data_IF_170790349081
#
_entry.id   IF_170790349081
#
_cell.length_a   1.000
_cell.length_b   1.000
_cell.length_c   1.000
_cell.angle_alpha   90.00
_cell.angle_beta   90.00
_cell.angle_gamma   90.00
#
_symmetry.space_group_name_H-M   'P 1'
#
loop_
_entity.id
_entity.type
_entity.pdbx_description
1 polymer ?
#
# COMPACT_ATOMS: atom_id res chain seq x y z
N UNK A 1 18.58 4.84 13.44
CA UNK A 1 17.38 3.67 14.11
C UNK A 1 18.16 2.72 14.51
N UNK A 2 17.73 2.29 15.71
CA UNK A 2 18.38 0.83 16.15
C UNK A 2 17.79 -0.46 15.79
N UNK A 3 18.78 -1.60 15.42
CA UNK A 3 18.91 -2.44 15.08
C UNK A 3 17.08 -3.11 15.82
N UNK A 4 17.37 -3.15 17.29
CA UNK A 4 16.16 -3.66 17.84
C UNK A 4 14.71 -2.78 17.34
N UNK A 5 14.72 -1.51 17.20
CA UNK A 5 13.76 -1.16 17.26
C UNK A 5 12.90 -1.42 15.19
N UNK A 6 13.93 -1.69 15.13
CA UNK A 6 13.81 -2.11 13.35
C UNK A 6 12.93 -3.00 13.21
N UNK A 7 13.92 -3.96 14.45
CA UNK A 7 13.33 -5.99 14.33
C UNK A 7 11.72 -5.95 14.88
N UNK A 8 11.56 -4.76 15.71
CA UNK A 8 10.54 -5.02 16.59
C UNK A 8 9.21 -4.03 15.65
N UNK A 9 9.57 -3.09 14.72
CA UNK A 9 8.39 -2.75 13.71
C UNK A 9 8.26 -3.84 12.66
N UNK A 10 9.51 -4.96 12.26
CA UNK A 10 8.95 -5.70 10.86
C UNK A 10 8.18 -6.93 11.81
N UNK A 11 8.43 -7.36 13.20
CA UNK A 11 7.13 -8.43 13.77
C UNK A 11 6.18 -7.37 13.86
N UNK A 12 6.13 -5.92 14.44
CA UNK A 12 4.69 -5.84 14.47
C UNK A 12 4.03 -5.54 13.20
N UNK A 13 4.58 -5.11 12.41
CA UNK A 13 3.84 -5.13 10.90
C UNK A 13 3.85 -6.17 10.29
N UNK A 14 4.06 -7.71 10.51
CA UNK A 14 4.06 -8.85 10.31
C UNK A 14 3.12 -9.31 10.64
N UNK A 15 2.59 -9.43 12.41
CA UNK A 15 1.08 -9.49 13.46
C UNK A 15 0.26 -8.93 12.90
N UNK A 16 0.45 -7.50 12.31
CA UNK A 16 -0.92 -6.35 11.46
C UNK A 16 -1.00 -6.85 10.19
N UNK A 17 -0.74 -7.72 9.37
CA UNK A 17 -0.69 -8.41 8.10
C UNK A 17 -1.27 -9.50 8.18
N UNK A 18 -1.18 -10.43 9.60
CA UNK A 18 -1.80 -11.79 10.12
C UNK A 18 -3.08 -10.69 10.27
N UNK A 19 -3.45 -9.65 10.78
CA UNK A 19 -4.31 -9.89 11.57
C UNK A 19 -5.49 -9.32 10.69
N UNK A 20 -4.91 -8.74 9.69
CA UNK A 20 -5.66 -8.14 8.53
C UNK A 20 -6.19 -9.41 7.68
N UNK A 21 -6.01 -10.28 7.72
CA UNK A 21 -6.38 -12.22 7.12
C UNK A 21 -7.54 -12.25 8.36
N UNK A 22 -7.61 -11.82 9.35
CA UNK A 22 -8.71 -12.44 10.61
C UNK A 22 -10.28 -11.91 10.05
N UNK A 23 -11.33 -13.06 10.51
CA UNK A 23 -12.95 -12.64 10.10
C UNK A 23 -13.17 -11.25 10.74
N UNK A 24 -12.79 -10.99 12.20
CA UNK A 24 -12.94 -9.85 13.06
C UNK A 24 -12.55 -9.19 12.71
N UNK A 25 -10.98 -8.92 13.70
CA UNK A 25 -10.39 -7.52 13.25
C UNK A 25 -9.92 -7.46 11.19
N UNK A 26 -9.72 -8.54 10.89
CA UNK A 26 -9.68 -8.17 9.47
C UNK A 26 -10.57 -7.56 8.66
N UNK A 27 -11.83 -7.68 9.03
CA UNK A 27 -13.07 -7.27 8.45
C UNK A 27 -13.32 -5.75 8.69
N UNK A 28 -13.03 -5.46 10.31
CA UNK A 28 -12.96 -3.88 10.85
C UNK A 28 -11.94 -3.19 9.63
N UNK A 29 -10.45 -4.05 9.86
CA UNK A 29 -9.83 -2.95 9.06
C UNK A 29 -10.26 -2.87 7.39
N UNK A 30 -10.91 -3.82 6.96
CA UNK A 30 -11.05 -4.09 5.65
C UNK A 30 -12.31 -2.56 5.67
N UNK A 31 -13.12 -2.67 6.71
CA UNK A 31 -14.12 -1.61 6.53
C UNK A 31 -13.45 -0.29 6.64
N UNK A 32 -13.05 0.36 7.37
CA UNK A 32 -11.66 1.37 7.71
C UNK A 32 -11.13 1.52 6.08
N UNK A 33 -10.68 0.62 5.29
CA UNK A 33 -10.02 0.91 4.18
C UNK A 33 -11.08 1.10 2.89
N UNK A 34 -12.44 0.18 3.10
CA UNK A 34 -13.54 0.83 1.99
C UNK A 34 -14.32 2.44 2.46
N UNK A 35 -14.18 2.68 3.77
CA UNK A 35 -14.40 4.18 3.97
C UNK A 35 -13.13 5.14 3.46
N UNK A 36 -12.16 4.61 3.52
CA UNK A 36 -10.78 5.85 2.68
C UNK A 36 -11.34 5.78 1.50
N UNK A 37 -11.05 4.49 0.61
CA UNK A 37 -11.32 4.48 -0.63
C UNK A 37 -12.50 5.69 -1.36
N UNK A 38 -14.07 5.19 -0.41
CA UNK A 38 -15.01 6.00 -0.94
C UNK A 38 -15.23 7.24 -0.89
N UNK A 39 -14.27 8.12 0.65
CA UNK A 39 -14.68 9.56 0.75
C UNK A 39 -13.21 10.26 0.42
N UNK A 40 -11.70 9.57 -0.20
CA UNK A 40 -10.97 10.25 -0.28
C UNK A 40 -10.07 9.63 -1.19
N UNK A 41 -10.49 8.68 -1.20
CA UNK A 41 -10.29 7.81 -3.60
C UNK A 41 -11.09 8.11 -4.49
N UNK A 42 -12.17 7.89 -4.45
CA UNK A 42 -13.19 7.54 -5.53
C UNK A 42 -13.75 9.20 -5.87
N UNK A 43 -14.28 10.23 -5.24
CA UNK A 43 -14.22 11.51 -5.26
C UNK A 43 -13.40 12.40 -5.92
N UNK A 44 -11.98 12.19 -5.56
CA UNK A 44 -10.75 12.86 -6.39
C UNK A 44 -10.92 12.31 -7.54
N UNK A 45 -10.75 10.96 -7.94
CA UNK A 45 -10.40 10.20 -8.82
C UNK A 45 -11.73 10.53 -9.74
N UNK A 46 -13.06 10.13 -9.53
CA UNK A 46 -13.81 11.26 -10.49
C UNK A 46 -13.69 12.53 -11.10
N UNK A 47 -13.41 13.03 -10.12
CA UNK A 47 -13.28 14.60 -10.95
C UNK A 47 -11.85 14.79 -11.69
N UNK A 48 -10.78 13.76 -11.76
CA UNK A 48 -9.72 13.87 -12.05
C UNK A 48 -10.55 12.99 -13.57
N UNK A 49 -11.04 11.98 -13.40
CA UNK A 49 -12.17 11.44 -14.64
C UNK A 49 -12.47 12.27 -15.64
N UNK A 50 -13.33 12.76 -15.19
CA UNK A 50 -14.46 13.91 -15.45
C UNK A 50 -13.42 15.07 -16.86
N UNK A 51 -12.08 15.07 -16.07
CA UNK A 51 -11.68 16.55 -16.67
C UNK A 51 -10.81 15.93 -17.80
N UNK A 52 -10.63 14.33 -17.77
CA UNK A 52 -9.68 14.23 -19.21
C UNK A 52 -10.86 13.28 -19.73
N UNK A 53 -12.26 12.87 -19.74
CA UNK A 53 -12.99 12.73 -20.44
C UNK A 53 -13.60 14.34 -21.56
N UNK A 54 -13.84 15.48 -20.47
CA UNK A 54 -13.83 16.58 -20.99
C UNK A 54 -12.33 17.27 -22.15
N UNK A 55 -11.42 16.20 -22.28
CA UNK A 55 -9.86 16.77 -23.13
C UNK A 55 -10.40 15.65 -24.24
N UNK A 56 -11.01 14.85 -24.54
CA UNK A 56 -11.17 13.85 -25.12
C UNK A 56 -10.68 12.68 -25.14
N UNK A 57 -9.41 12.24 -24.00
CA UNK A 57 -8.84 11.67 -22.99
C UNK A 57 -9.65 10.11 -22.24
N UNK A 58 -10.41 9.61 -23.06
CA UNK A 58 -10.97 8.00 -22.42
C UNK A 58 -9.73 7.27 -22.02
N UNK A 59 -9.64 6.94 -20.16
CA UNK A 59 -9.39 6.17 -20.08
C UNK A 59 -10.21 5.32 -19.30
N UNK A 60 -9.96 4.08 -19.94
CA UNK A 60 -10.60 2.42 -19.15
C UNK A 60 -10.04 2.53 -17.85
N UNK A 61 -11.25 2.09 -16.99
CA UNK A 61 -10.97 1.17 -15.63
C UNK A 61 -9.98 0.53 -15.62
N UNK A 62 -9.52 -0.41 -16.63
CA UNK A 62 -8.29 -1.42 -16.70
C UNK A 62 -7.25 -0.48 -17.00
N UNK A 63 -7.41 0.28 -18.34
CA UNK A 63 -5.82 1.26 -18.76
C UNK A 63 -5.20 2.08 -17.01
N UNK A 64 -6.51 1.93 -16.43
CA UNK A 64 -6.29 3.28 -14.97
C UNK A 64 -5.70 2.07 -14.29
N UNK A 65 -5.91 0.89 -13.73
CA UNK A 65 -5.39 0.14 -13.19
C UNK A 65 -4.02 -0.38 -13.70
N UNK A 66 -3.67 -0.85 -14.77
CA UNK A 66 -2.33 -1.08 -14.93
C UNK A 66 -1.10 0.63 -14.71
N UNK A 67 -2.18 1.65 -14.99
CA UNK A 67 -1.08 2.56 -14.99
C UNK A 67 -0.58 2.29 -13.15
N UNK A 68 -1.05 2.25 -13.02
CA UNK A 68 -1.34 2.39 -10.94
C UNK A 68 -0.47 1.08 -10.89
N UNK A 69 -0.88 0.34 -11.38
CA UNK A 69 0.17 -1.05 -10.73
C UNK A 69 1.67 -0.57 -11.57
N UNK A 70 1.67 0.25 -12.59
CA UNK A 70 2.76 0.84 -13.17
C UNK A 70 3.71 1.57 -12.35
N UNK A 71 3.21 2.66 -12.13
CA UNK A 71 3.50 3.50 -11.02
C UNK A 71 3.80 2.60 -9.62
N UNK A 72 3.48 2.13 -9.50
CA UNK A 72 3.34 1.16 -7.97
C UNK A 72 4.70 0.64 -8.16
N UNK A 73 4.77 -0.24 -8.99
CA UNK A 73 6.04 -1.39 -9.67
C UNK A 73 7.48 -0.23 -9.39
N UNK A 74 7.16 0.43 -10.21
CA UNK A 74 8.08 1.79 -10.38
C UNK A 74 8.73 2.88 -8.95
N UNK A 75 7.81 2.51 -7.77
CA UNK A 75 7.69 2.94 -6.45
C UNK A 75 8.63 2.03 -6.02
N UNK A 76 8.40 0.52 -6.20
CA UNK A 76 8.95 -0.64 -5.27
C UNK A 76 10.61 -0.52 -6.00
N UNK A 77 10.38 -0.60 -7.21
CA UNK A 77 12.29 -0.72 -7.78
C UNK A 77 13.22 1.00 -7.33
N UNK A 78 11.99 2.19 -6.81
CA UNK A 78 13.23 3.45 -6.45
C UNK A 78 13.47 2.94 -5.14
N UNK A 79 12.19 2.02 -4.23
CA UNK A 79 13.07 2.14 -2.67
C UNK A 79 13.87 1.19 -2.79
N UNK A 80 13.97 0.09 -3.39
CA UNK A 80 15.11 -0.81 -3.35
C UNK A 80 15.89 -0.50 -3.58
N UNK A 81 16.35 0.13 -5.14
CA UNK A 81 17.49 1.29 -5.35
C UNK A 81 18.20 2.28 -4.23
N UNK A 82 17.47 2.81 -3.66
CA UNK A 82 17.40 4.08 -2.54
C UNK A 82 18.22 2.95 -1.21
N UNK A 83 17.78 1.99 -1.16
CA UNK A 83 18.08 0.87 -0.21
C UNK A 83 19.58 0.33 -0.04
N UNK A 84 19.78 -0.18 -2.24
CA UNK A 84 20.82 -0.33 -2.53
C UNK A 84 21.90 0.51 -2.19
N UNK A 85 21.58 1.99 -2.80
CA UNK A 85 22.79 3.21 -3.18
C UNK A 85 23.07 3.56 -1.43
N UNK A 86 22.53 3.06 -0.22
CA UNK A 86 22.56 3.56 1.01
C UNK A 86 23.40 2.07 1.64
N UNK A 87 23.26 1.11 1.36
CA UNK A 87 24.13 -0.28 1.57
C UNK A 87 25.81 0.32 1.20
N UNK A 88 25.74 0.71 -0.05
CA UNK A 88 26.87 0.84 -0.43
C UNK A 88 27.50 2.27 0.27
N UNK A 89 26.85 2.58 0.58
CA UNK A 89 27.37 4.13 1.42
C UNK A 89 27.57 3.60 2.53
N UNK A 90 27.46 2.57 3.05
CA UNK A 90 27.20 1.95 4.81
C UNK A 90 26.76 2.69 5.87
N UNK A 91 25.36 3.70 5.61
CA UNK A 91 25.18 3.82 6.00
C UNK A 91 23.41 2.92 6.55
N UNK A 92 24.40 1.96 7.86
CA UNK A 92 23.11 1.29 7.74
C UNK A 92 21.94 1.31 8.81
N UNK A 93 21.96 2.87 9.45
CA UNK A 93 20.36 3.03 10.20
C UNK A 93 19.66 3.71 9.04
N UNK A 94 19.92 4.69 7.74
CA UNK A 94 19.23 4.81 6.75
C UNK A 94 18.68 3.66 5.74
N UNK A 95 20.01 2.84 5.67
CA UNK A 95 19.25 1.60 5.21
C UNK A 95 18.15 1.01 5.78
N UNK A 96 17.97 0.75 6.95
CA UNK A 96 17.15 0.24 7.67
C UNK A 96 15.51 0.85 7.59
N UNK A 97 15.61 2.44 7.85
CA UNK A 97 14.60 3.39 7.40
C UNK A 97 14.30 2.87 5.84
N UNK A 98 14.96 3.20 4.88
CA UNK A 98 14.39 2.80 3.84
C UNK A 98 13.69 1.68 3.47
N UNK A 99 14.35 0.60 3.91
CA UNK A 99 13.88 -1.15 4.41
C UNK A 99 12.61 -1.05 4.67
N UNK A 100 12.47 -0.22 6.01
CA UNK A 100 10.97 0.09 6.36
C UNK A 100 9.64 0.61 5.59
N UNK A 101 10.15 1.37 5.05
CA UNK A 101 9.60 2.33 3.62
C UNK A 101 9.16 1.20 2.69
N UNK A 102 10.11 0.47 2.76
CA UNK A 102 9.64 -0.80 1.07
C UNK A 102 8.45 -1.70 1.50
N UNK A 103 9.16 -1.97 2.62
CA UNK A 103 7.94 -3.48 3.56
C UNK A 103 7.02 -2.76 3.95
N UNK A 104 6.99 -1.44 4.19
CA UNK A 104 5.04 -0.79 4.52
C UNK A 104 4.85 -0.65 2.83
N UNK A 105 5.23 -0.17 2.21
CA UNK A 105 4.79 -0.05 0.30
C UNK A 105 4.34 -1.67 0.22
N UNK A 106 4.85 -2.45 0.61
CA UNK A 106 4.46 -3.49 0.22
C UNK A 106 3.15 -4.10 0.94
N UNK A 107 3.01 -4.11 2.29
CA UNK A 107 2.16 -4.28 3.49
C UNK A 107 0.89 -3.97 3.52
N UNK A 108 0.89 -2.93 2.68
CA UNK A 108 -0.31 -1.77 2.80
C UNK A 108 -1.18 -2.47 1.79
N UNK A 109 -0.47 -2.43 0.65
CA UNK A 109 -1.59 -3.18 -0.36
C UNK A 109 -1.93 -4.48 0.53
N UNK A 110 -1.50 -5.60 0.57
CA UNK A 110 -1.17 -6.69 1.02
C UNK A 110 -2.32 -6.68 2.14
N UNK A 111 -2.60 -6.11 3.13
CA UNK A 111 -3.49 -5.32 3.95
C UNK A 111 -4.78 -5.28 3.68
N UNK A 112 -5.25 -4.59 2.86
CA UNK A 112 -5.63 -3.60 1.90
C UNK A 112 -6.63 -5.02 1.60
N UNK A 113 -5.93 -5.94 0.92
CA UNK A 113 -6.58 -6.67 -0.36
C UNK A 113 -6.92 -8.00 0.91
N UNK A 114 -6.41 -8.37 2.06
CA UNK A 114 -6.89 -9.62 2.46
C UNK A 114 -7.60 -8.83 4.06
N UNK A 115 -8.00 -8.23 4.11
CA UNK A 115 -9.18 -7.22 4.96
C UNK A 115 -10.28 -7.02 4.67
N UNK A 116 -10.20 -6.64 3.01
CA UNK A 116 -11.58 -6.43 2.09
C UNK A 116 -11.80 -8.16 2.50
N UNK A 117 -11.29 -8.90 1.90
CA UNK A 117 -11.38 -10.39 1.65
C UNK A 117 -11.82 -11.03 2.68
N UNK A 118 -11.82 -10.52 4.14
CA UNK A 118 -12.31 -10.79 5.40
C UNK A 118 -13.80 -10.06 5.49
N UNK A 119 -13.41 -8.98 5.18
CA UNK A 119 -14.80 -7.99 5.12
C UNK A 119 -16.19 -8.30 4.44
N UNK A 120 -15.80 -9.21 3.10
CA UNK A 120 -16.53 -9.83 2.23
C UNK A 120 -17.22 -10.84 2.73
N UNK A 121 -16.55 -12.07 3.60
CA UNK A 121 -16.85 -13.44 3.80
C UNK A 121 -17.20 -13.07 5.37
N UNK A 122 -17.15 -11.69 6.18
CA UNK A 122 -18.06 -11.43 7.10
C UNK A 122 -19.60 -10.70 6.89
N UNK A 123 -19.34 -10.62 6.16
CA UNK A 123 -20.88 -9.57 5.36
C UNK A 123 -21.60 -10.39 4.76
N UNK A 124 -23.29 -10.75 5.90
CA UNK A 124 -24.37 -11.65 4.99
C UNK A 124 -24.62 -10.99 3.54
#
# INVERSE_FOLDING_TARGET
>A
MSQRAFITLLILLAVLVALSATSFPGAMIGFLFGITIAFFVAGPAMLIGKVLENNGIAISGQTALWLLAGFYALLILAAAFQIWRRFQRQEPDQARSAGLRLALLVALPMMAWLSVNAMQDAWP
#
